data_IF_366185153462
#
_entry.id   IF_366185153462
#
_cell.length_a   1.000
_cell.length_b   1.000
_cell.length_c   1.000
_cell.angle_alpha   90.00
_cell.angle_beta   90.00
_cell.angle_gamma   90.00
#
_symmetry.space_group_name_H-M   'P 1'
#
loop_
_entity.id
_entity.type
_entity.pdbx_description
1 polymer ?
#
# COMPACT_ATOMS: atom_id res chain seq x y z
N UNK A 1 9.05 7.65 1.30
CA UNK A 1 9.86 6.12 0.89
C UNK A 1 10.84 5.77 1.46
N UNK A 2 12.07 5.83 1.03
CA UNK A 2 13.82 6.32 1.13
C UNK A 2 13.95 6.30 2.13
N UNK A 3 13.63 7.39 3.05
CA UNK A 3 13.43 7.56 4.10
C UNK A 3 12.78 6.97 5.65
N UNK A 4 11.73 6.61 5.15
CA UNK A 4 10.95 5.75 6.11
C UNK A 4 11.57 4.31 6.46
N UNK A 5 11.33 3.66 5.06
CA UNK A 5 11.40 1.77 5.62
C UNK A 5 13.04 1.36 5.79
N UNK A 6 13.82 2.09 5.59
CA UNK A 6 15.00 1.45 5.97
C UNK A 6 15.16 1.55 7.49
N UNK A 7 14.24 2.70 8.14
CA UNK A 7 14.56 3.24 9.39
C UNK A 7 13.70 2.31 10.55
N UNK A 8 13.12 0.97 9.65
CA UNK A 8 12.27 0.22 10.52
C UNK A 8 12.93 -0.72 10.79
N UNK A 9 13.12 -1.70 12.83
CA UNK A 9 13.40 -2.63 12.46
C UNK A 9 13.06 -3.74 11.83
N UNK A 10 13.94 -4.70 11.33
CA UNK A 10 13.96 -5.94 10.64
C UNK A 10 13.11 -6.80 11.66
N UNK A 11 12.31 -6.87 12.97
CA UNK A 11 11.26 -7.67 13.56
C UNK A 11 10.28 -6.15 13.63
N UNK A 12 9.95 -5.04 12.65
CA UNK A 12 8.54 -4.80 12.80
C UNK A 12 7.32 -5.71 12.70
N UNK A 13 7.10 -5.82 13.69
CA UNK A 13 5.95 -6.95 13.44
C UNK A 13 4.50 -6.31 12.88
N UNK A 14 4.03 -5.03 12.33
CA UNK A 14 3.29 -4.74 11.78
C UNK A 14 3.54 -5.46 10.37
N UNK A 15 2.10 -5.58 9.26
CA UNK A 15 2.57 -5.39 7.84
C UNK A 15 2.30 -4.10 7.33
N UNK A 16 2.79 -4.22 6.14
CA UNK A 16 2.89 -2.90 5.67
C UNK A 16 2.73 -3.33 4.01
N UNK A 17 1.44 -2.38 3.45
CA UNK A 17 1.06 -2.65 2.30
C UNK A 17 1.23 -1.44 1.45
N UNK A 18 1.60 -1.38 0.34
CA UNK A 18 2.25 -0.23 -0.45
C UNK A 18 1.34 0.18 -1.72
N UNK A 19 0.72 1.11 -1.87
CA UNK A 19 0.66 1.39 -3.12
C UNK A 19 1.84 2.76 -3.87
N UNK A 20 2.30 2.59 -5.33
CA UNK A 20 3.05 3.17 -5.49
C UNK A 20 2.72 3.83 -6.89
N UNK A 21 2.35 5.14 -7.39
CA UNK A 21 2.21 5.49 -8.48
C UNK A 21 3.53 5.03 -9.33
N UNK A 22 3.46 4.09 -10.21
CA UNK A 22 4.75 3.31 -11.13
C UNK A 22 3.84 3.32 -12.60
N UNK A 23 4.83 3.55 -13.29
CA UNK A 23 4.47 3.68 -14.86
C UNK A 23 4.04 2.04 -15.13
N UNK A 24 2.87 2.46 -16.06
CA UNK A 24 2.19 0.74 -16.84
C UNK A 24 3.53 -0.17 -17.29
N UNK A 25 5.07 0.46 -17.60
CA UNK A 25 6.07 -0.40 -18.15
C UNK A 25 7.52 0.22 -17.02
N UNK A 26 7.30 0.32 -15.91
CA UNK A 26 8.22 -0.13 -15.09
C UNK A 26 8.63 -1.97 -14.93
N UNK A 27 10.01 -1.32 -14.94
CA UNK A 27 10.93 -2.72 -14.94
C UNK A 27 11.29 -2.63 -13.21
N UNK A 28 10.94 -2.57 -12.35
CA UNK A 28 11.07 -2.45 -11.02
C UNK A 28 12.06 -2.60 -10.48
N UNK A 29 13.01 -1.41 -11.46
CA UNK A 29 14.39 -0.56 -10.77
C UNK A 29 14.34 -0.32 -9.27
N UNK A 30 12.90 0.52 -8.71
CA UNK A 30 12.84 1.26 -7.85
C UNK A 30 12.24 0.60 -6.69
N UNK A 31 11.87 -0.73 -7.12
CA UNK A 31 11.50 -1.93 -6.09
C UNK A 31 12.86 -2.41 -5.20
N UNK A 32 13.43 -3.16 -6.82
CA UNK A 32 15.13 -3.06 -5.98
C UNK A 32 16.42 -2.12 -5.60
N UNK A 33 16.11 -0.98 -5.57
CA UNK A 33 16.50 -0.16 -5.02
C UNK A 33 16.44 -0.29 -3.85
N UNK A 34 14.69 -0.72 -3.17
CA UNK A 34 13.91 -0.14 -2.19
C UNK A 34 14.12 -1.40 -1.07
N UNK A 35 14.44 -2.74 -2.08
CA UNK A 35 14.60 -3.76 -1.29
C UNK A 35 16.21 -3.93 -0.70
N UNK A 36 16.76 -3.53 -1.27
CA UNK A 36 18.05 -3.06 -0.94
C UNK A 36 18.66 -1.85 0.39
N UNK A 37 17.54 -1.39 0.24
CA UNK A 37 17.91 -0.28 1.65
C UNK A 37 17.33 -0.38 2.76
N UNK A 38 16.53 -1.60 2.71
CA UNK A 38 15.15 -1.88 3.96
C UNK A 38 15.48 -3.47 4.46
N UNK A 39 15.83 -3.31 5.77
CA UNK A 39 16.17 -3.89 6.81
C UNK A 39 14.81 -4.65 6.58
N UNK A 40 13.72 -4.79 6.50
CA UNK A 40 12.59 -5.14 6.39
C UNK A 40 12.45 -6.19 5.27
N UNK A 41 11.83 -7.63 5.33
CA UNK A 41 11.31 -8.16 3.87
C UNK A 41 10.19 -7.29 3.24
N UNK A 42 10.64 -7.51 1.90
CA UNK A 42 9.48 -6.67 0.93
C UNK A 42 9.40 -7.55 -0.19
N UNK A 43 8.03 -7.48 -0.61
CA UNK A 43 7.98 -8.07 -2.26
C UNK A 43 7.00 -7.29 -2.58
N UNK A 44 6.41 -7.78 -3.67
CA UNK A 44 5.62 -7.46 -4.74
C UNK A 44 4.53 -8.27 -3.81
N UNK A 45 3.00 -8.10 -3.65
CA UNK A 45 2.00 -8.82 -3.30
C UNK A 45 1.61 -9.72 -4.86
N UNK A 46 1.56 -10.71 -4.27
CA UNK A 46 0.93 -11.77 -5.13
C UNK A 46 -0.59 -12.10 -4.91
N UNK A 47 -1.33 -12.90 -6.10
CA UNK A 47 -2.67 -13.04 -6.03
C UNK A 47 -3.31 -13.98 -4.69
N UNK A 48 -4.29 -13.90 -4.24
CA UNK A 48 -4.70 -14.98 -3.00
C UNK A 48 -3.69 -15.30 -1.59
N UNK A 49 -2.55 -14.35 -1.40
CA UNK A 49 -1.59 -14.33 -0.90
C UNK A 49 -1.82 -13.75 0.51
N UNK A 50 -1.75 -14.31 1.71
CA UNK A 50 -1.99 -13.87 3.05
C UNK A 50 -1.71 -13.04 3.67
N UNK A 51 -1.79 -11.81 3.90
CA UNK A 51 -1.19 -10.59 4.60
C UNK A 51 -0.14 -11.32 6.13
N UNK A 52 1.33 -11.40 5.77
CA UNK A 52 1.77 -11.66 7.16
C UNK A 52 2.34 -10.35 7.98
N UNK A 53 2.50 -10.86 9.04
CA UNK A 53 3.53 -10.14 10.11
C UNK A 53 4.93 -9.72 10.23
N UNK A 54 5.28 -8.89 9.86
CA UNK A 54 7.22 -8.17 9.57
C UNK A 54 6.99 -8.32 8.03
N UNK A 55 6.34 -8.35 7.13
CA UNK A 55 6.60 -8.22 5.41
C UNK A 55 5.83 -6.51 5.16
N UNK A 56 6.48 -6.00 4.16
CA UNK A 56 6.33 -5.20 3.37
C UNK A 56 5.70 -5.79 1.81
N UNK A 57 4.48 -5.64 1.88
CA UNK A 57 4.07 -5.26 0.19
C UNK A 57 3.77 -4.40 -0.24
N UNK A 58 4.42 -4.78 -1.96
CA UNK A 58 3.76 -3.84 -2.80
C UNK A 58 3.12 -4.61 -3.76
N UNK A 59 2.18 -3.35 -4.21
CA UNK A 59 1.04 -3.46 -5.42
C UNK A 59 1.82 -3.41 -6.41
N UNK A 60 1.15 -4.63 -7.42
CA UNK A 60 2.11 -4.91 -8.99
C UNK A 60 1.33 -3.60 -9.40
N UNK A 61 2.34 -3.70 -10.94
CA UNK A 61 1.83 -2.53 -11.57
C UNK A 61 0.77 -3.03 -12.46
N UNK A 62 -0.08 -2.18 -12.96
CA UNK A 62 -1.39 -2.40 -14.11
C UNK A 62 -2.19 -3.75 -12.96
N UNK A 63 -2.36 -2.82 -12.07
CA UNK A 63 -3.66 -3.75 -11.01
C UNK A 63 -3.44 -3.24 -10.22
N UNK A 64 -5.10 -2.76 -9.44
CA UNK A 64 -5.77 -2.91 -8.23
C UNK A 64 -4.59 -3.47 -7.33
N UNK A 65 -4.65 -3.29 -5.76
CA UNK A 65 -4.19 -4.16 -4.83
C UNK A 65 -5.84 -4.42 -4.07
N UNK A 66 -6.27 -5.01 -3.56
CA UNK A 66 -7.52 -4.91 -2.90
C UNK A 66 -6.80 -6.31 -1.41
N UNK A 67 -7.67 -5.93 -0.70
CA UNK A 67 -7.50 -6.88 0.82
C UNK A 67 -9.26 -7.66 1.05
N UNK A 68 -8.97 -8.61 0.60
CA UNK A 68 -10.32 -9.69 1.20
C UNK A 68 -10.67 -10.05 2.50
N UNK A 69 -11.58 -10.37 2.94
CA UNK A 69 -12.29 -10.38 4.22
C UNK A 69 -11.40 -11.94 5.42
N UNK A 70 -11.17 -12.54 4.22
CA UNK A 70 -9.97 -13.42 4.81
C UNK A 70 -8.42 -13.19 4.96
N UNK A 71 -8.12 -11.75 4.97
CA UNK A 71 -6.90 -11.43 5.23
C UNK A 71 -6.01 -11.89 3.85
N UNK A 72 -6.20 -11.84 2.65
CA UNK A 72 -5.73 -12.13 2.02
C UNK A 72 -5.55 -11.44 0.49
N UNK A 73 -4.53 -11.17 -0.53
CA UNK A 73 -4.68 -10.44 -1.78
C UNK A 73 -5.75 -10.55 -2.25
N UNK A 74 -5.88 -9.27 -3.17
CA UNK A 74 -6.90 -10.11 -4.31
C UNK A 74 -6.47 -8.45 -5.97
N UNK A 75 -6.33 -9.06 -7.04
CA UNK A 75 -6.09 -8.18 -8.11
C UNK A 75 -7.37 -7.60 -8.89
N UNK A 76 -7.58 -6.25 -8.82
CA UNK A 76 -8.36 -5.64 -9.97
C UNK A 76 -8.16 -5.70 -11.01
N UNK A 77 -8.77 -5.55 -12.04
CA UNK A 77 -8.46 -4.87 -13.66
C UNK A 77 -9.08 -3.88 -13.56
N UNK A 78 -10.23 -3.22 -12.75
CA UNK A 78 -11.08 -2.23 -13.13
C UNK A 78 -10.75 -0.99 -13.42
N UNK A 79 -11.26 0.05 -13.59
CA UNK A 79 -11.01 1.30 -14.15
C UNK A 79 -9.94 1.69 -13.11
N UNK A 80 -9.09 2.82 -13.97
CA UNK A 80 -7.99 4.13 -13.36
C UNK A 80 -8.96 4.56 -12.22
N UNK A 81 -8.16 4.74 -11.13
CA UNK A 81 -9.12 5.41 -10.27
C UNK A 81 -7.83 6.82 -10.44
N UNK A 82 -8.39 8.29 -10.25
CA UNK A 82 -7.43 9.67 -10.66
C UNK A 82 -6.48 8.82 -11.50
N UNK A 83 -6.83 8.45 -12.64
CA UNK A 83 -5.82 8.36 -13.78
C UNK A 83 -4.58 7.21 -13.39
N UNK A 84 -4.74 6.39 -12.18
CA UNK A 84 -3.63 5.71 -11.68
C UNK A 84 -4.17 4.17 -11.23
N UNK A 85 -3.07 3.04 -11.62
CA UNK A 85 -3.38 1.62 -11.29
C UNK A 85 -2.03 1.47 -11.20
N UNK A 86 -1.59 0.95 -10.25
CA UNK A 86 -2.57 0.60 -8.72
C UNK A 86 -3.29 2.52 -8.13
N UNK A 87 -4.59 2.50 -7.51
CA UNK A 87 -4.53 3.73 -6.57
C UNK A 87 -4.79 2.83 -4.74
N UNK A 88 -4.51 4.11 -4.25
CA UNK A 88 -4.57 4.07 -2.74
C UNK A 88 -5.60 4.07 -2.43
N UNK A 89 -6.83 4.70 -3.28
CA UNK A 89 -8.22 4.79 -2.62
C UNK A 89 -8.80 3.90 -2.83
N UNK A 90 -8.56 2.57 -3.85
CA UNK A 90 -8.99 1.16 -3.69
C UNK A 90 -8.58 0.64 -2.82
N UNK A 91 -7.46 0.59 -2.64
CA UNK A 91 -6.43 -0.04 -1.25
C UNK A 91 -7.11 -0.21 -0.01
N UNK A 92 -7.13 1.42 0.16
CA UNK A 92 -7.71 2.07 1.35
C UNK A 92 -9.22 1.61 1.30
N UNK A 93 -9.96 1.84 0.90
CA UNK A 93 -11.51 1.47 0.85
C UNK A 93 -11.66 -0.24 1.13
N UNK A 94 -11.01 -1.48 0.45
CA UNK A 94 -11.45 -2.51 0.97
C UNK A 94 -10.25 -3.05 2.29
N UNK A 95 -9.61 -2.23 2.43
CA UNK A 95 -8.32 -2.35 4.04
C UNK A 95 -9.14 -1.62 5.33
N UNK A 96 -10.21 -0.83 4.89
CA UNK A 96 -10.77 -0.19 6.01
C UNK A 96 -11.99 -1.03 6.06
N UNK A 97 -12.73 -1.95 4.92
CA UNK A 97 -13.65 -3.34 5.84
C UNK A 97 -13.61 -4.19 6.33
N UNK A 98 -11.76 -4.48 6.52
CA UNK A 98 -11.15 -5.94 7.19
C UNK A 98 -10.34 -5.75 8.40
N UNK A 99 -10.25 -4.19 8.60
CA UNK A 99 -9.08 -4.11 9.60
C UNK A 99 -9.67 -3.20 10.70
N UNK A 100 -11.09 -2.29 10.09
CA UNK A 100 -11.25 -1.72 10.81
C UNK A 100 -10.37 -0.76 11.86
N UNK A 101 -10.57 -0.14 13.06
CA UNK A 101 -10.08 -0.03 13.89
C UNK A 101 -8.68 0.06 14.05
N UNK A 102 -8.08 -0.98 13.74
CA UNK A 102 -6.71 -1.82 13.76
C UNK A 102 -5.61 -0.83 12.56
N UNK A 103 -6.37 -0.79 11.10
CA UNK A 103 -5.94 -0.07 10.10
C UNK A 103 -5.30 1.41 10.44
N UNK A 104 -3.98 1.26 9.96
CA UNK A 104 -3.30 2.64 10.10
C UNK A 104 -3.14 3.65 8.72
N UNK A 105 -3.88 4.17 7.94
CA UNK A 105 -3.67 4.92 6.83
C UNK A 105 -2.38 6.00 6.73
N UNK A 106 -1.66 5.93 5.75
CA UNK A 106 -0.51 6.84 5.79
C UNK A 106 -0.68 7.19 4.15
N UNK A 107 -0.39 8.55 3.86
CA UNK A 107 -0.64 9.07 2.40
C UNK A 107 0.72 10.07 2.55
N UNK A 108 1.98 9.67 1.71
CA UNK A 108 2.78 10.42 1.64
C UNK A 108 3.02 11.11 0.39
N UNK A 109 3.74 12.28 0.12
CA UNK A 109 3.52 13.22 -0.53
C UNK A 109 3.46 12.81 -2.08
N UNK A 110 2.48 12.97 -3.40
CA UNK A 110 2.21 12.45 -4.68
C UNK A 110 1.62 14.12 -5.15
N UNK A 111 1.49 13.60 -6.42
CA UNK A 111 1.12 15.18 -7.09
C UNK A 111 -0.35 14.76 -7.71
N UNK A 112 -1.51 13.72 -7.31
CA UNK A 112 -2.55 14.04 -7.45
C UNK A 112 -3.33 13.89 -6.44
N UNK A 113 -4.72 13.56 -6.12
CA UNK A 113 -5.65 13.54 -5.43
C UNK A 113 -6.21 12.15 -4.95
N UNK A 114 -5.42 11.05 -5.40
CA UNK A 114 -5.52 9.52 -5.11
C UNK A 114 -5.13 9.25 -3.66
N UNK A 115 -6.07 9.02 -2.98
CA UNK A 115 -6.06 8.62 -1.23
C UNK A 115 -6.74 9.12 -0.70
N UNK A 116 -7.51 10.68 -1.27
CA UNK A 116 -8.41 11.80 -0.55
C UNK A 116 -9.50 11.21 -0.35
N UNK A 117 -9.96 9.99 -1.46
CA UNK A 117 -11.37 9.10 -0.58
C UNK A 117 -10.98 8.30 -0.05
N UNK A 118 -10.09 7.66 -0.19
CA UNK A 118 -9.67 6.72 0.98
C UNK A 118 -9.39 7.14 2.51
N UNK A 119 -8.81 7.93 2.57
CA UNK A 119 -8.85 8.78 3.89
C UNK A 119 -10.01 9.20 4.40
N UNK A 120 -10.78 9.77 3.51
CA UNK A 120 -12.11 10.27 4.26
C UNK A 120 -12.94 8.73 4.36
N UNK A 121 -12.40 7.50 4.37
CA UNK A 121 -13.35 6.22 4.22
C UNK A 121 -12.93 6.06 5.38
N UNK A 122 -11.54 5.77 5.85
CA UNK A 122 -10.49 5.33 6.57
C UNK A 122 -11.47 6.50 7.94
N UNK A 123 -11.42 7.36 8.10
CA UNK A 123 -11.93 8.83 9.10
C UNK A 123 -13.23 8.15 9.90
N UNK A 124 -13.70 7.38 9.06
CA UNK A 124 -15.52 6.68 9.27
C UNK A 124 -15.23 5.08 10.27
N UNK A 125 -13.89 4.56 10.04
CA UNK A 125 -13.84 3.08 10.88
C UNK A 125 -12.38 2.82 11.31
N UNK A 126 -11.06 3.57 11.03
CA UNK A 126 -10.16 3.20 11.42
C UNK A 126 -9.01 4.65 12.01
N UNK A 127 -8.13 4.47 12.48
CA UNK A 127 -6.92 5.24 12.98
C UNK A 127 -6.24 5.71 11.78
N UNK A 128 -6.02 7.25 11.46
CA UNK A 128 -5.11 7.87 10.33
C UNK A 128 -4.58 8.83 10.66
N UNK A 129 -3.37 9.00 9.81
CA UNK A 129 -2.61 9.74 9.78
C UNK A 129 -2.14 10.50 8.85
N UNK A 130 -2.48 11.67 8.62
CA UNK A 130 -1.46 12.53 7.10
C UNK A 130 -0.48 12.53 7.49
N UNK A 131 0.72 11.94 6.61
CA UNK A 131 2.31 12.51 6.97
C UNK A 131 2.63 13.19 5.57
N UNK A 132 2.24 14.66 5.20
CA UNK A 132 2.64 15.16 4.03
C UNK A 132 4.29 15.41 4.33
N UNK A 133 5.06 14.46 4.55
CA UNK A 133 7.11 14.63 4.16
C UNK A 133 7.12 15.46 3.07
N UNK A 134 7.21 16.63 2.92
CA UNK A 134 7.67 17.53 2.39
C UNK A 134 9.27 17.45 1.67
#
# INVERSE_FOLDING_TARGET
MKTILPTLPTQFGIPIVIVQHIGARSDGEWFRILEKLCNIKIKEAEEKEEIKSGMVYVAPPNYHLLIEKDKTFSFSIGERVNFSRPSIDVLFETASEVYEDKLIGVILTGANSDGAQGLKKLKKTAVWRLFKIL
#
